data_IF_548824583171
#
_entry.id   IF_548824583171
#
_cell.length_a   1.000
_cell.length_b   1.000
_cell.length_c   1.000
_cell.angle_alpha   90.00
_cell.angle_beta   90.00
_cell.angle_gamma   90.00
#
_symmetry.space_group_name_H-M   'P 1'
#
loop_
_entity.id
_entity.type
_entity.pdbx_description
1 polymer ?
#
# COMPACT_ATOMS: atom_id res chain seq x y z
N UNK A 1 13.68 -41.71 8.49
CA UNK A 1 13.52 -40.45 7.72
C UNK A 1 12.97 -40.02 7.17
N UNK A 2 12.08 -38.63 8.06
CA UNK A 2 11.02 -37.95 7.73
C UNK A 2 11.71 -36.95 6.69
N UNK A 3 11.23 -37.08 5.35
CA UNK A 3 11.15 -36.13 4.14
C UNK A 3 10.16 -34.31 5.02
N UNK A 4 11.06 -33.80 5.48
CA UNK A 4 10.66 -32.41 5.38
C UNK A 4 10.13 -31.94 3.86
N UNK A 5 9.01 -32.04 3.38
CA UNK A 5 8.55 -31.08 2.35
C UNK A 5 9.04 -29.84 2.22
N UNK A 6 9.43 -29.20 1.82
CA UNK A 6 9.64 -28.04 2.00
C UNK A 6 8.26 -26.93 1.28
N UNK A 7 7.76 -26.61 2.16
CA UNK A 7 6.75 -25.66 1.81
C UNK A 7 7.34 -24.70 0.70
N UNK A 8 6.95 -24.57 -0.42
CA UNK A 8 6.94 -23.81 -1.05
C UNK A 8 6.35 -22.32 -0.87
N UNK A 9 6.83 -21.32 -0.22
CA UNK A 9 6.36 -20.03 0.43
C UNK A 9 5.65 -19.34 -0.60
N UNK A 10 4.39 -19.67 -1.56
CA UNK A 10 3.62 -18.44 -1.84
C UNK A 10 3.68 -17.38 -1.18
N UNK A 11 4.05 -16.17 -2.19
CA UNK A 11 4.36 -14.96 -1.96
C UNK A 11 2.71 -14.45 -0.96
N UNK A 12 3.10 -13.50 -0.05
CA UNK A 12 1.89 -12.51 0.11
C UNK A 12 0.29 -12.68 -0.52
N UNK A 13 -0.85 -13.17 0.84
CA UNK A 13 -1.88 -13.89 -0.01
C UNK A 13 -2.43 -12.60 -1.02
N UNK A 14 -3.66 -13.25 -1.63
CA UNK A 14 -3.89 -12.54 -3.58
C UNK A 14 -4.61 -11.05 -2.30
N UNK A 15 -5.05 -11.15 -1.31
CA UNK A 15 -6.27 -10.49 -0.49
C UNK A 15 -5.03 -9.05 -0.20
N UNK A 16 -4.42 -8.74 -1.28
CA UNK A 16 -2.97 -7.61 -1.01
C UNK A 16 -3.04 -6.67 -0.15
N UNK A 17 -4.36 -6.01 -0.36
CA UNK A 17 -4.30 -4.68 0.18
C UNK A 17 -5.20 -4.02 1.86
N UNK A 18 -5.43 -5.57 2.47
CA UNK A 18 -5.76 -5.73 3.65
C UNK A 18 -4.99 -5.30 4.49
N UNK A 19 -3.91 -4.62 4.26
CA UNK A 19 -2.85 -4.15 5.01
C UNK A 19 -1.81 -5.44 5.36
N UNK A 20 -2.10 -6.55 4.56
CA UNK A 20 -0.88 -7.62 4.55
C UNK A 20 0.06 -7.31 2.98
N UNK A 21 -0.06 -6.50 2.32
CA UNK A 21 0.16 -6.00 1.45
C UNK A 21 0.39 -4.94 0.94
N UNK A 22 0.72 -3.73 1.44
CA UNK A 22 0.57 -2.20 1.38
C UNK A 22 1.62 -1.85 0.62
N UNK A 23 1.18 -1.41 -0.41
CA UNK A 23 2.39 -0.12 -1.36
C UNK A 23 2.44 1.36 -0.70
N UNK A 24 3.78 1.57 -0.28
CA UNK A 24 4.31 3.04 0.11
C UNK A 24 5.30 4.06 -0.74
N UNK A 25 4.50 4.27 -2.02
CA UNK A 25 5.29 4.88 -2.81
C UNK A 25 5.92 6.49 -2.27
N UNK A 26 5.50 7.04 -1.37
CA UNK A 26 6.04 8.57 -0.67
C UNK A 26 5.99 8.18 1.01
N UNK A 27 6.45 9.15 1.57
CA UNK A 27 6.10 9.18 3.00
C UNK A 27 5.08 9.68 3.42
N UNK A 28 4.88 8.57 4.97
CA UNK A 28 3.68 9.23 6.00
C UNK A 28 3.89 9.46 6.65
N UNK A 29 3.28 10.68 7.06
CA UNK A 29 3.57 11.12 8.52
C UNK A 29 2.56 12.08 8.98
N UNK A 30 2.21 12.78 10.07
CA UNK A 30 1.16 13.77 9.94
C UNK A 30 1.00 14.41 9.09
N UNK A 31 -1.14 14.16 9.49
CA UNK A 31 -1.65 14.70 8.07
C UNK A 31 -1.25 14.60 6.52
N UNK A 32 -0.74 13.20 6.41
CA UNK A 32 -0.88 12.50 5.13
C UNK A 32 -2.58 12.04 5.10
N UNK A 33 -2.87 11.96 4.14
CA UNK A 33 -4.65 11.72 4.08
C UNK A 33 -4.31 10.72 2.45
N UNK A 34 -5.16 9.25 2.29
CA UNK A 34 -4.60 8.62 1.69
C UNK A 34 -5.16 6.60 1.70
N UNK A 35 -5.78 5.99 1.25
CA UNK A 35 -5.75 4.44 0.93
C UNK A 35 -4.24 3.58 1.57
N UNK A 36 -3.15 4.26 1.12
CA UNK A 36 -2.26 4.44 1.40
C UNK A 36 -2.14 4.17 2.78
N UNK A 37 -2.24 5.01 3.68
CA UNK A 37 -2.08 5.29 4.94
C UNK A 37 -3.83 4.42 5.58
N UNK A 38 -4.91 4.67 4.85
CA UNK A 38 -5.43 3.52 5.46
C UNK A 38 -5.07 1.89 5.67
N UNK A 39 -4.49 1.51 4.50
CA UNK A 39 -3.67 0.45 4.63
C UNK A 39 -2.69 0.14 5.39
N UNK A 40 -1.71 0.76 5.75
CA UNK A 40 -0.88 0.85 7.01
C UNK A 40 -1.10 0.91 8.39
N UNK A 41 -2.57 1.79 8.39
CA UNK A 41 -3.63 1.36 9.60
C UNK A 41 -3.99 0.25 10.07
N UNK A 42 -4.70 -0.20 8.92
CA UNK A 42 -5.43 -1.95 9.10
C UNK A 42 -4.42 -2.49 9.27
N UNK A 43 -2.61 -2.62 8.52
CA UNK A 43 -1.68 -3.32 9.53
C UNK A 43 -1.44 -3.15 10.95
N UNK A 44 -1.14 -2.22 11.40
CA UNK A 44 -0.60 -1.44 12.53
C UNK A 44 -2.43 -2.20 13.74
N UNK A 45 -3.19 -1.85 13.02
CA UNK A 45 -4.46 -3.05 13.67
C UNK A 45 -4.34 -4.17 13.55
N UNK A 46 -3.93 -4.71 12.95
CA UNK A 46 -3.53 -6.24 13.07
C UNK A 46 -2.76 -6.76 13.76
N UNK A 47 -1.37 -5.56 13.92
CA UNK A 47 -0.29 -6.01 14.92
C UNK A 47 -0.50 -5.76 16.47
N UNK A 48 -2.14 -5.03 16.33
CA UNK A 48 -2.39 -4.41 17.66
C UNK A 48 -1.54 -3.31 18.41
N UNK A 49 -1.05 -2.67 17.68
CA UNK A 49 -0.35 -1.19 17.31
C UNK A 49 -1.24 0.03 17.34
N UNK A 50 -2.78 -0.54 16.90
CA UNK A 50 -3.57 0.54 16.37
C UNK A 50 -5.16 0.10 16.95
N UNK A 51 -5.79 0.48 17.51
CA UNK A 51 -6.82 0.31 18.39
C UNK A 51 -8.06 1.17 17.74
N UNK A 52 -7.46 1.89 16.94
CA UNK A 52 -8.57 2.83 15.84
C UNK A 52 -8.88 2.07 14.82
N UNK A 53 -10.56 2.45 14.57
CA UNK A 53 -10.79 2.36 12.88
C UNK A 53 -10.02 3.11 11.66
N UNK A 54 -9.92 2.14 10.58
CA UNK A 54 -8.65 2.68 9.54
C UNK A 54 -9.42 3.85 9.36
N UNK A 55 -9.27 5.39 8.93
CA UNK A 55 -10.24 7.07 8.22
C UNK A 55 -9.09 6.59 7.11
N UNK A 56 -7.90 6.69 7.14
CA UNK A 56 -7.20 7.08 5.86
C UNK A 56 -6.45 8.03 6.42
N UNK A 57 -6.47 9.01 7.52
CA UNK A 57 -6.21 9.81 7.73
C UNK A 57 -4.69 9.99 8.91
N UNK A 58 -3.53 9.86 9.00
CA UNK A 58 -2.52 10.05 9.63
C UNK A 58 -2.32 10.76 10.88
N UNK A 59 -3.23 10.81 11.97
CA UNK A 59 -2.95 11.66 12.73
C UNK A 59 -2.20 11.39 14.11
N UNK A 60 -2.08 11.62 15.42
CA UNK A 60 -1.04 11.44 16.40
C UNK A 60 -1.62 9.72 16.92
N UNK A 61 -2.79 9.07 16.88
CA UNK A 61 -2.42 8.09 17.30
C UNK A 61 -2.19 6.97 16.15
N UNK A 62 -2.15 6.98 14.64
CA UNK A 62 -1.35 6.42 13.56
C UNK A 62 0.36 6.53 14.03
N UNK A 63 0.58 8.32 14.02
CA UNK A 63 2.26 8.48 14.29
C UNK A 63 3.07 7.91 15.38
N UNK A 64 1.53 7.12 16.45
CA UNK A 64 2.33 6.65 17.92
C UNK A 64 2.73 5.41 17.68
N UNK A 65 1.21 4.28 16.60
CA UNK A 65 1.56 3.42 16.51
C UNK A 65 2.32 2.84 15.88
N UNK A 66 2.79 3.77 14.59
CA UNK A 66 4.16 3.72 13.25
C UNK A 66 5.38 4.13 14.60
N UNK A 67 5.74 4.63 15.25
CA UNK A 67 6.84 5.00 16.31
C UNK A 67 6.77 3.47 17.37
N UNK A 68 6.22 2.84 17.36
CA UNK A 68 6.00 1.72 18.47
C UNK A 68 6.33 0.53 17.25
N UNK A 69 6.20 0.17 15.89
CA UNK A 69 6.42 -0.63 15.01
C UNK A 69 7.62 -0.32 14.83
N UNK A 70 8.32 1.08 14.66
CA UNK A 70 9.67 1.19 14.19
C UNK A 70 10.46 0.63 15.40
N UNK A 71 10.47 1.34 16.43
CA UNK A 71 10.90 0.89 18.02
C UNK A 71 11.22 -0.53 18.05
N UNK A 72 9.84 -1.55 17.91
CA UNK A 72 9.56 -3.29 17.65
C UNK A 72 10.61 -3.70 16.70
N UNK A 73 11.27 -2.82 15.94
CA UNK A 73 11.41 -3.28 14.51
C UNK A 73 12.94 -3.06 13.94
N UNK A 74 13.42 -2.20 15.30
CA UNK A 74 15.14 -1.81 14.72
C UNK A 74 15.36 -0.62 13.48
N UNK A 75 14.04 0.05 13.57
CA UNK A 75 14.26 0.92 12.65
C UNK A 75 15.23 2.15 13.16
N UNK A 76 15.95 3.31 12.07
CA UNK A 76 15.89 4.34 12.68
C UNK A 76 15.86 5.21 11.38
N UNK A 77 15.62 6.99 11.77
CA UNK A 77 15.21 7.25 13.27
C UNK A 77 14.07 6.51 13.47
N UNK A 78 13.60 6.20 14.84
CA UNK A 78 12.03 5.96 15.14
C UNK A 78 11.66 6.78 15.70
N UNK A 79 10.44 8.20 14.50
CA UNK A 79 10.65 9.14 14.95
C UNK A 79 8.65 9.24 14.21
N UNK A 80 8.10 8.22 14.19
CA UNK A 80 6.92 7.88 13.77
C UNK A 80 6.44 8.13 12.30
N UNK A 81 7.37 8.61 11.63
CA UNK A 81 6.96 9.08 9.83
C UNK A 81 7.64 7.79 9.56
N UNK A 82 6.57 7.03 8.35
CA UNK A 82 7.27 6.07 7.58
C UNK A 82 8.04 6.49 6.39
N UNK A 83 8.97 6.63 6.64
CA UNK A 83 10.18 7.17 5.53
C UNK A 83 10.50 6.16 4.99
N UNK A 84 11.64 6.63 4.12
CA UNK A 84 11.77 5.71 3.44
C UNK A 84 12.26 4.31 3.83
N UNK A 85 13.24 4.31 4.78
CA UNK A 85 14.04 3.32 5.64
C UNK A 85 12.97 2.03 6.44
N UNK A 86 11.93 2.79 6.50
CA UNK A 86 10.70 2.24 7.35
C UNK A 86 9.87 1.76 6.43
N UNK A 87 9.64 2.21 5.24
CA UNK A 87 8.65 1.59 3.85
C UNK A 87 9.86 0.45 3.43
N UNK A 88 11.14 0.57 3.79
CA UNK A 88 11.99 -0.66 2.96
C UNK A 88 12.13 -1.71 3.76
N UNK A 89 12.11 -0.88 4.95
CA UNK A 89 11.55 -2.30 5.89
C UNK A 89 10.61 -3.54 5.95
N UNK A 90 9.68 -2.45 5.84
CA UNK A 90 8.12 -3.09 5.46
C UNK A 90 8.11 -3.72 4.35
N UNK A 91 8.86 -3.10 3.07
CA UNK A 91 8.63 -4.40 2.16
C UNK A 91 9.41 -5.18 1.84
N UNK A 92 10.53 -5.05 2.72
CA UNK A 92 11.22 -6.46 2.99
C UNK A 92 10.74 -7.76 3.67
N UNK A 93 9.76 -7.61 4.75
CA UNK A 93 9.07 -8.18 5.43
C UNK A 93 7.44 -9.17 5.02
N UNK A 94 7.37 -7.65 4.00
CA UNK A 94 6.25 -8.54 3.66
C UNK A 94 6.81 -9.14 2.34
N UNK A 95 7.57 -9.32 1.92
CA UNK A 95 8.05 -9.57 0.63
C UNK A 95 7.71 -8.69 -0.87
N UNK A 96 7.56 -7.34 -0.85
CA UNK A 96 7.18 -6.64 -1.75
C UNK A 96 8.16 -6.54 -2.38
N UNK A 97 8.33 -5.33 -3.52
CA UNK A 97 9.36 -4.55 -4.48
C UNK A 97 9.32 -3.60 -3.11
N UNK A 98 11.06 -3.53 -3.09
CA UNK A 98 11.35 -2.36 -2.10
C UNK A 98 11.66 -0.96 -2.71
N UNK A 99 10.66 -0.07 -2.27
CA UNK A 99 10.85 1.56 -2.79
C UNK A 99 12.15 1.95 -2.62
N UNK A 100 12.90 2.99 -3.70
CA UNK A 100 13.68 3.94 -3.85
C UNK A 100 15.53 2.89 -4.49
N UNK A 101 14.86 1.71 -4.41
CA UNK A 101 16.15 0.87 -4.85
C UNK A 101 16.04 0.89 -6.62
N UNK A 102 15.53 1.84 -7.20
CA UNK A 102 15.91 2.18 -8.57
C UNK A 102 17.05 3.11 -8.85
N UNK A 103 17.31 2.57 -9.03
CA UNK A 103 19.13 3.30 -9.67
C UNK A 103 18.61 4.25 -10.27
N UNK A 104 19.42 5.86 -10.38
CA UNK A 104 19.43 6.71 -10.46
C UNK A 104 20.54 6.59 -11.74
N UNK A 105 20.35 5.53 -12.24
CA UNK A 105 21.54 5.19 -13.18
C UNK A 105 21.29 4.28 -14.28
N UNK A 106 20.45 3.47 -14.95
CA UNK A 106 19.93 2.59 -15.81
C UNK A 106 18.88 2.93 -17.21
N UNK A 107 19.97 3.67 -17.89
CA UNK A 107 18.95 4.64 -19.25
C UNK A 107 19.35 3.66 -20.18
N UNK A 108 18.96 2.22 -20.11
CA UNK A 108 18.85 1.06 -20.85
C UNK A 108 18.03 0.11 -21.09
N UNK A 109 17.40 -0.32 -19.95
CA UNK A 109 16.62 -1.42 -19.78
C UNK A 109 15.07 -0.74 -19.98
N UNK A 110 14.87 -2.11 -21.01
CA UNK A 110 13.11 -2.31 -21.50
C UNK A 110 12.73 -2.46 -20.02
N UNK A 111 11.64 -1.87 -19.84
CA UNK A 111 10.85 -1.45 -18.40
C UNK A 111 9.78 -1.96 -19.25
N UNK A 112 8.79 -2.71 -17.97
CA UNK A 112 7.13 -3.07 -18.65
C UNK A 112 6.80 -2.34 -17.71
N UNK A 113 5.91 -1.46 -18.11
CA UNK A 113 4.74 -0.37 -17.96
C UNK A 113 3.43 -0.97 -17.87
N UNK A 114 2.51 -0.98 -16.63
CA UNK A 114 1.30 -1.41 -16.62
C UNK A 114 0.59 -0.36 -16.13
N UNK A 115 -0.50 0.33 -16.88
CA UNK A 115 -1.12 1.24 -16.58
C UNK A 115 -2.80 0.59 -15.74
N UNK A 116 -3.42 1.14 -14.89
CA UNK A 116 -4.67 0.68 -14.21
C UNK A 116 -5.22 1.87 -14.45
N UNK A 117 -6.45 1.85 -14.40
CA UNK A 117 -7.32 2.56 -14.36
C UNK A 117 -8.39 2.19 -13.23
N UNK A 118 -8.86 3.12 -12.44
CA UNK A 118 -9.95 2.59 -11.21
C UNK A 118 -10.82 3.93 -11.17
N UNK A 119 -12.17 2.98 -11.27
CA UNK A 119 -13.61 4.13 -10.83
C UNK A 119 -14.05 3.46 -10.15
N UNK A 120 -14.67 5.05 -9.29
CA UNK A 120 -15.52 5.05 -8.51
C UNK A 120 -16.86 5.90 -8.26
N UNK A 121 -18.01 5.78 -8.20
CA UNK A 121 -18.85 6.63 -8.14
C UNK A 121 -18.84 7.42 -9.73
N UNK A 122 -18.71 7.10 -10.60
CA UNK A 122 -18.45 7.80 -11.98
C UNK A 122 -17.52 8.47 -12.15
N UNK A 123 -16.73 8.35 -11.29
CA UNK A 123 -14.96 9.09 -11.56
C UNK A 123 -14.13 7.87 -11.41
N UNK A 124 -12.66 8.55 -12.50
CA UNK A 124 -12.40 7.58 -13.00
C UNK A 124 -10.79 8.14 -13.10
N UNK A 125 -9.58 7.00 -12.09
CA UNK A 125 -8.81 7.41 -12.40
C UNK A 125 -7.56 6.46 -12.46
N UNK A 126 -6.45 7.04 -13.34
CA UNK A 126 -5.18 6.39 -14.19
C UNK A 126 -3.62 6.24 -13.00
N UNK A 127 -3.25 5.46 -12.97
CA UNK A 127 -2.06 5.77 -12.34
C UNK A 127 -0.96 4.42 -13.19
N UNK A 128 0.22 4.92 -13.64
CA UNK A 128 1.02 4.03 -14.58
C UNK A 128 2.31 3.50 -13.60
N UNK A 129 2.44 2.30 -13.44
CA UNK A 129 3.86 2.19 -12.69
C UNK A 129 4.60 0.95 -13.38
N UNK A 130 5.73 1.03 -13.55
CA UNK A 130 7.01 0.34 -14.73
C UNK A 130 7.88 -0.58 -13.35
N UNK A 131 8.03 -1.61 -13.75
CA UNK A 131 8.99 -3.12 -12.98
C UNK A 131 9.85 -3.25 -14.31
N UNK A 132 11.04 -3.25 -14.02
CA UNK A 132 12.06 -4.32 -14.85
C UNK A 132 11.32 -5.48 -14.99
N UNK A 133 11.04 -6.09 -14.42
CA UNK A 133 10.63 -7.79 -14.55
C UNK A 133 9.58 -8.29 -14.99
N UNK A 134 8.97 -9.20 -16.04
CA UNK A 134 7.55 -9.11 -16.25
C UNK A 134 7.15 -9.99 -14.83
N UNK A 135 8.19 -10.76 -14.16
CA UNK A 135 7.73 -11.04 -12.84
C UNK A 135 6.82 -10.48 -12.12
N UNK A 136 7.42 -8.90 -11.82
CA UNK A 136 6.67 -8.02 -11.26
C UNK A 136 5.47 -7.30 -11.52
N UNK A 137 5.13 -7.43 -12.43
CA UNK A 137 3.55 -6.96 -13.07
C UNK A 137 2.75 -6.77 -12.06
N UNK A 138 2.45 -7.88 -11.42
CA UNK A 138 1.03 -8.10 -10.25
C UNK A 138 1.50 -6.86 -9.53
N UNK A 139 2.88 -6.48 -8.82
CA UNK A 139 3.40 -5.70 -7.93
C UNK A 139 3.03 -3.96 -8.85
N UNK A 140 3.36 -3.99 -10.35
CA UNK A 140 3.24 -2.64 -10.46
C UNK A 140 1.58 -2.14 -10.68
N UNK A 141 1.03 -3.31 -11.00
CA UNK A 141 -0.59 -3.03 -11.48
C UNK A 141 -1.01 -2.99 -9.84
N UNK A 142 -1.11 -3.60 -9.23
CA UNK A 142 -1.28 -3.44 -7.10
C UNK A 142 -1.25 -2.29 -6.96
N UNK A 143 0.48 -1.68 -7.12
CA UNK A 143 0.61 -0.38 -6.62
C UNK A 143 -0.25 0.68 -7.31
N UNK A 144 -0.17 0.64 -8.55
CA UNK A 144 -0.90 1.60 -9.61
C UNK A 144 -2.44 1.51 -8.75
N UNK A 145 -3.08 0.36 -8.51
CA UNK A 145 -4.66 0.13 -8.15
C UNK A 145 -4.83 1.02 -7.10
N UNK A 146 -3.84 0.50 -6.20
CA UNK A 146 -3.77 1.27 -4.67
C UNK A 146 -4.13 2.63 -5.25
N UNK A 147 -3.52 2.85 -5.60
CA UNK A 147 -3.25 4.87 -5.79
C UNK A 147 -4.22 5.39 -6.75
N UNK A 148 -4.90 4.71 -7.69
CA UNK A 148 -5.69 5.34 -8.85
C UNK A 148 -7.13 5.11 -8.18
N UNK A 149 -7.28 4.13 -7.26
CA UNK A 149 -8.64 3.69 -6.25
C UNK A 149 -8.81 4.47 -5.59
N UNK A 150 -7.31 4.81 -4.67
CA UNK A 150 -7.56 6.24 -3.38
C UNK A 150 -8.05 7.42 -4.19
N UNK A 151 -7.29 7.82 -5.33
CA UNK A 151 -7.42 9.08 -5.62
C UNK A 151 -8.70 9.25 -6.74
N UNK A 152 -9.62 8.14 -6.88
CA UNK A 152 -11.19 8.14 -7.33
C UNK A 152 -12.11 8.36 -6.38
N UNK A 153 -11.65 7.38 -5.11
CA UNK A 153 -12.78 7.63 -3.54
C UNK A 153 -12.41 8.96 -3.52
N UNK A 154 -11.18 9.90 -3.53
CA UNK A 154 -10.55 11.14 -2.90
C UNK A 154 -11.45 12.19 -3.90
N UNK A 155 -11.74 12.18 -5.30
CA UNK A 155 -12.13 13.06 -6.05
C UNK A 155 -13.95 12.81 -5.55
N UNK A 156 -14.23 11.68 -5.39
CA UNK A 156 -15.79 11.37 -5.40
C UNK A 156 -16.15 12.10 -4.02
N UNK A 157 -15.32 11.57 -2.93
CA UNK A 157 -16.01 12.08 -1.45
C UNK A 157 -14.93 13.21 -1.22
N UNK A 158 -14.57 14.29 -1.43
CA UNK A 158 -13.62 15.30 -1.10
C UNK A 158 -13.84 15.61 0.51
N UNK A 159 -12.96 15.50 1.28
CA UNK A 159 -13.10 16.18 2.74
C UNK A 159 -13.66 17.30 2.91
N UNK A 160 -13.43 18.49 1.95
CA UNK A 160 -14.27 19.55 2.35
C UNK A 160 -15.82 19.16 2.19
N UNK A 161 -16.36 18.21 1.42
CA UNK A 161 -17.69 18.33 1.34
C UNK A 161 -18.54 17.37 2.67
N UNK A 162 -19.23 17.56 2.89
CA UNK A 162 -20.60 17.24 3.76
C UNK A 162 -20.19 15.91 3.99
N UNK A 163 -20.16 15.11 5.04
CA UNK A 163 -19.87 13.26 4.35
C UNK A 163 -19.04 12.81 3.80
N UNK A 164 -18.23 13.99 3.30
CA UNK A 164 -16.87 13.02 2.42
C UNK A 164 -16.07 12.49 3.40
N UNK A 165 -15.59 12.41 4.37
CA UNK A 165 -14.54 11.63 5.68
C UNK A 165 -15.10 10.40 5.50
N UNK A 166 -16.65 10.26 5.88
CA UNK A 166 -17.44 8.89 5.99
C UNK A 166 -17.61 8.09 5.17
N UNK A 167 -17.09 8.82 3.48
CA UNK A 167 -18.03 8.56 2.39
C UNK A 167 -16.58 7.88 1.35
N UNK A 168 -15.56 8.76 2.00
CA UNK A 168 -14.09 8.15 1.54
C UNK A 168 -13.90 7.12 2.11
N UNK A 169 -14.07 6.99 3.54
CA UNK A 169 -13.75 5.54 4.72
C UNK A 169 -14.32 4.70 3.86
N UNK A 170 -15.81 4.78 3.59
CA UNK A 170 -17.01 3.51 3.00
C UNK A 170 -16.34 3.32 1.58
N UNK A 171 -15.61 4.10 0.85
CA UNK A 171 -15.30 3.97 -1.28
C UNK A 171 -14.13 2.63 -0.26
N UNK A 172 -13.25 3.55 0.59
CA UNK A 172 -11.77 2.53 0.46
C UNK A 172 -11.79 0.66 0.90
N UNK A 173 -13.38 0.69 1.71
CA UNK A 173 -13.50 -0.90 1.91
C UNK A 173 -13.69 -1.99 0.54
N UNK A 174 -13.85 -1.71 -0.07
CA UNK A 174 -14.07 -1.46 -1.66
C UNK A 174 -12.22 -2.04 -2.80
N UNK A 175 -11.47 -1.25 -2.19
CA UNK A 175 -10.47 -1.14 -2.80
C UNK A 175 -9.60 -2.50 -2.32
N UNK A 176 -9.42 -3.37 -1.84
CA UNK A 176 -8.77 -4.56 -1.91
C UNK A 176 -9.46 -5.42 -2.81
N UNK A 177 -10.94 -5.15 -3.05
CA UNK A 177 -11.49 -6.40 -3.58
C UNK A 177 -10.69 -5.45 -5.10
N UNK A 178 -11.68 -4.17 -5.32
CA UNK A 178 -11.26 -3.81 -6.69
C UNK A 178 -9.73 -3.85 -7.13
N UNK A 179 -8.98 -4.20 -6.70
CA UNK A 179 -7.26 -3.93 -7.02
C UNK A 179 -7.33 -5.64 -7.54
N UNK A 180 -7.71 -6.61 -6.43
CA UNK A 180 -7.71 -8.20 -6.28
C UNK A 180 -8.34 -8.52 -8.20
N UNK A 181 -9.07 -8.09 -8.44
CA UNK A 181 -9.93 -8.14 -9.66
C UNK A 181 -9.52 -7.51 -10.70
N UNK A 182 -9.14 -6.75 -10.80
CA UNK A 182 -8.70 -5.94 -11.92
C UNK A 182 -7.09 -6.45 -11.86
N UNK A 183 -6.15 -6.84 -11.06
CA UNK A 183 -5.08 -7.17 -11.28
C UNK A 183 -4.84 -8.91 -11.18
N UNK A 184 -5.70 -9.85 -11.47
CA UNK A 184 -5.85 -11.22 -11.25
C UNK A 184 -5.60 -11.46 -13.19
N UNK A 185 -4.99 -10.34 -13.92
CA UNK A 185 -4.59 -10.97 -14.75
C UNK A 185 -3.02 -11.33 -14.97
N UNK A 186 -2.35 -10.74 -14.14
CA UNK A 186 -0.82 -11.28 -13.74
C UNK A 186 -0.46 -11.90 -12.71
N UNK A 187 -1.68 -13.09 -12.07
CA UNK A 187 -1.48 -13.88 -11.19
C UNK A 187 -0.60 -15.19 -12.16
#
# INVERSE_FOLDING_TARGET
MSKKKGRAFKGPDPKSLRGDACYFYRDLGAGSYGGDVNCLQQFLSRKGLLKEEPTGYYGDKTEKAVLSWQKGNGVRPANGILGLASRQLYARKQRLPVPGTDDLGSTSDKKVCIDVCSEFGGVQDCETRCVKSEKDKVHACRESCQIAFSAACDRAYPPSAPGGPENYKLCLKYLAQSCEETCAVYR
#
